data_IF_889142157469
#
_entry.id   IF_889142157469
#
_cell.length_a   1.000
_cell.length_b   1.000
_cell.length_c   1.000
_cell.angle_alpha   90.00
_cell.angle_beta   90.00
_cell.angle_gamma   90.00
#
_symmetry.space_group_name_H-M   'P 1'
#
loop_
_entity.id
_entity.type
_entity.pdbx_description
1 polymer ?
#
# COMPACT_ATOMS: atom_id res chain seq x y z
N UNK A 1 30.80 -30.98 16.27
CA UNK A 1 31.06 -31.15 17.39
C UNK A 1 29.64 -32.24 17.55
N UNK A 2 29.45 -33.62 18.42
CA UNK A 2 28.42 -34.54 18.08
C UNK A 2 26.86 -34.27 18.89
N UNK A 3 25.97 -34.77 18.21
CA UNK A 3 25.03 -35.03 18.95
C UNK A 3 24.76 -36.27 19.81
N UNK A 4 24.05 -36.00 21.13
CA UNK A 4 22.53 -36.78 21.18
C UNK A 4 23.46 -38.06 22.15
N UNK A 5 22.99 -37.99 23.72
CA UNK A 5 22.98 -38.97 24.26
C UNK A 5 21.80 -39.48 25.28
N UNK A 6 21.70 -40.65 25.82
CA UNK A 6 20.45 -41.07 26.96
C UNK A 6 19.30 -41.54 26.03
N UNK A 7 19.13 -42.57 25.79
CA UNK A 7 17.94 -43.41 26.51
C UNK A 7 18.60 -45.11 26.38
N UNK A 8 18.31 -45.53 27.66
CA UNK A 8 17.93 -47.21 28.42
C UNK A 8 18.47 -47.43 29.36
N UNK A 9 17.87 -47.62 30.48
CA UNK A 9 17.27 -48.19 31.89
C UNK A 9 16.42 -49.31 31.34
N UNK A 10 17.87 -50.62 32.04
CA UNK A 10 17.87 -51.52 32.13
C UNK A 10 17.17 -52.33 34.26
N UNK A 11 16.32 -52.56 34.51
CA UNK A 11 16.62 -53.17 35.88
C UNK A 11 16.49 -54.47 35.93
N UNK A 12 16.62 -55.12 36.94
CA UNK A 12 16.52 -56.68 37.15
C UNK A 12 15.25 -56.94 37.70
N UNK A 13 15.15 -58.63 37.40
CA UNK A 13 14.98 -59.29 38.45
C UNK A 13 14.62 -61.13 37.99
N UNK A 14 15.49 -61.92 38.89
CA UNK A 14 15.47 -62.84 39.41
C UNK A 14 14.56 -64.05 38.88
N UNK A 15 15.17 -65.18 38.10
CA UNK A 15 14.70 -66.26 38.23
C UNK A 15 14.73 -67.38 39.70
N UNK A 16 13.80 -67.87 40.07
CA UNK A 16 14.16 -68.80 41.42
C UNK A 16 13.88 -70.16 40.62
N UNK A 17 14.64 -71.09 40.57
CA UNK A 17 14.55 -72.57 40.13
C UNK A 17 14.60 -73.26 41.67
N UNK A 18 13.10 -74.43 41.53
CA UNK A 18 12.77 -75.05 42.61
C UNK A 18 13.84 -75.88 43.25
N UNK A 19 13.15 -76.35 44.83
CA UNK A 19 14.19 -76.94 45.52
C UNK A 19 13.34 -78.29 45.61
N UNK A 20 13.15 -79.55 45.21
CA UNK A 20 12.70 -80.90 45.58
C UNK A 20 12.71 -81.65 46.92
N UNK A 21 11.48 -81.47 46.99
CA UNK A 21 11.12 -82.71 48.51
C UNK A 21 9.67 -83.20 48.71
N UNK A 22 9.77 -84.37 48.57
CA UNK A 22 9.14 -85.41 49.62
C UNK A 22 7.74 -85.71 49.11
N UNK A 23 7.45 -86.76 49.29
CA UNK A 23 6.14 -88.17 48.98
C UNK A 23 5.32 -87.33 50.16
N UNK A 24 3.86 -87.26 49.77
CA UNK A 24 3.11 -87.32 51.53
C UNK A 24 1.56 -87.68 50.11
N UNK A 25 1.25 -89.30 50.64
CA UNK A 25 0.59 -89.78 50.28
C UNK A 25 -1.34 -89.28 51.62
N UNK A 26 -2.25 -88.67 51.20
CA UNK A 26 -3.12 -89.22 52.20
C UNK A 26 -4.61 -89.10 51.28
N UNK A 27 -4.92 -90.10 51.47
CA UNK A 27 -7.19 -89.72 50.76
C UNK A 27 -7.97 -89.51 51.90
N UNK A 28 -8.13 -88.09 51.39
CA UNK A 28 -9.35 -88.17 52.27
C UNK A 28 -10.62 -87.36 51.34
N UNK A 29 -11.94 -87.78 51.58
CA UNK A 29 -13.24 -87.90 50.70
C UNK A 29 -13.86 -86.60 50.94
N UNK A 30 -14.43 -86.26 49.50
CA UNK A 30 -16.00 -85.55 49.72
C UNK A 30 -15.39 -84.06 50.71
N UNK A 31 -16.59 -83.15 50.45
CA UNK A 31 -17.86 -83.05 49.99
C UNK A 31 -18.54 -81.81 48.45
N UNK A 32 -18.78 -82.37 47.74
CA UNK A 32 -19.53 -82.21 46.96
C UNK A 32 -20.86 -80.88 47.27
N UNK A 33 -19.96 -79.39 47.12
CA UNK A 33 -20.43 -78.04 47.53
C UNK A 33 -20.13 -77.05 46.48
N UNK A 34 -19.84 -77.51 45.25
CA UNK A 34 -19.65 -76.82 44.23
C UNK A 34 -20.30 -76.39 42.76
N UNK A 35 -21.85 -76.01 43.08
CA UNK A 35 -22.67 -75.43 42.12
C UNK A 35 -23.21 -74.13 41.97
N UNK A 36 -23.02 -73.81 42.78
CA UNK A 36 -23.46 -71.83 43.05
C UNK A 36 -21.94 -71.04 43.19
N UNK A 37 -21.43 -71.53 43.06
CA UNK A 37 -19.91 -70.50 43.23
C UNK A 37 -19.29 -70.44 42.01
N UNK A 38 -19.63 -71.62 40.88
CA UNK A 38 -18.84 -71.26 39.51
C UNK A 38 -20.11 -70.49 38.82
N UNK A 39 -21.08 -70.67 38.90
CA UNK A 39 -22.01 -69.65 38.38
C UNK A 39 -22.09 -68.58 38.00
N UNK A 40 -21.77 -67.83 39.67
CA UNK A 40 -21.27 -66.25 40.04
C UNK A 40 -19.64 -66.18 39.37
N UNK A 41 -19.06 -67.07 38.94
CA UNK A 41 -17.65 -66.67 38.81
C UNK A 41 -17.55 -66.56 37.32
N UNK A 42 -18.48 -67.52 36.69
CA UNK A 42 -18.84 -67.46 34.93
C UNK A 42 -19.12 -66.06 34.83
N UNK A 43 -20.61 -65.44 35.45
CA UNK A 43 -21.24 -64.41 35.09
C UNK A 43 -20.35 -62.78 35.62
N UNK A 44 -19.08 -63.06 36.40
CA UNK A 44 -18.73 -62.00 36.82
C UNK A 44 -17.21 -61.98 35.43
N UNK A 45 -16.86 -63.30 35.49
CA UNK A 45 -16.36 -63.37 33.80
C UNK A 45 -16.35 -62.46 32.57
N UNK A 46 -17.93 -62.83 32.62
CA UNK A 46 -18.48 -62.65 31.15
C UNK A 46 -19.00 -60.86 31.34
N UNK A 47 -19.25 -60.41 32.54
CA UNK A 47 -19.08 -59.08 32.64
C UNK A 47 -17.55 -58.14 32.40
N UNK A 48 -16.45 -59.45 33.17
CA UNK A 48 -15.33 -58.48 33.13
C UNK A 48 -14.72 -58.37 31.89
N UNK A 49 -15.15 -59.07 30.93
CA UNK A 49 -14.75 -59.66 29.49
C UNK A 49 -15.42 -58.82 28.42
N UNK A 50 -16.72 -58.00 28.60
CA UNK A 50 -17.82 -57.09 27.82
C UNK A 50 -17.37 -55.75 28.24
N UNK A 51 -16.91 -55.84 29.86
CA UNK A 51 -16.18 -54.34 29.89
C UNK A 51 -14.85 -54.39 29.45
N UNK A 52 -14.25 -55.23 29.35
CA UNK A 52 -12.52 -55.33 28.72
C UNK A 52 -12.55 -55.19 26.68
N UNK A 53 -14.28 -55.41 26.66
CA UNK A 53 -14.10 -54.85 25.15
C UNK A 53 -14.70 -53.58 24.48
N UNK A 54 -15.66 -52.90 25.42
CA UNK A 54 -16.17 -51.78 25.77
C UNK A 54 -14.96 -50.81 26.00
N UNK A 55 -13.95 -51.04 27.06
CA UNK A 55 -12.63 -50.33 27.32
C UNK A 55 -11.58 -50.45 26.29
N UNK A 56 -11.50 -51.33 25.70
CA UNK A 56 -10.71 -51.77 24.03
C UNK A 56 -11.52 -50.49 23.21
N UNK A 57 -12.44 -50.68 23.04
CA UNK A 57 -13.48 -50.08 21.89
C UNK A 57 -13.44 -48.44 22.23
N UNK A 58 -12.98 -48.24 23.50
CA UNK A 58 -13.06 -46.58 23.59
C UNK A 58 -11.17 -46.48 23.20
N UNK A 59 -10.32 -46.82 24.03
CA UNK A 59 -9.28 -46.95 23.46
C UNK A 59 -8.95 -46.61 22.01
N UNK A 60 -9.15 -47.30 20.98
CA UNK A 60 -9.40 -47.25 19.86
C UNK A 60 -10.32 -46.26 18.96
N UNK A 61 -11.07 -45.99 19.32
CA UNK A 61 -11.52 -44.57 18.73
C UNK A 61 -10.59 -43.26 19.51
N UNK A 62 -10.36 -42.97 20.77
CA UNK A 62 -10.00 -42.29 21.19
C UNK A 62 -8.45 -41.88 20.60
N UNK A 63 -7.83 -42.90 20.40
CA UNK A 63 -6.15 -43.27 19.10
C UNK A 63 -6.79 -42.78 18.18
N UNK A 64 -7.67 -43.33 17.18
CA UNK A 64 -7.81 -42.40 16.17
C UNK A 64 -8.32 -41.02 15.90
N UNK A 65 -9.21 -40.58 16.93
CA UNK A 65 -9.23 -39.76 17.31
C UNK A 65 -8.27 -38.62 17.43
N UNK A 66 -6.99 -38.90 18.16
CA UNK A 66 -5.56 -38.38 18.51
C UNK A 66 -5.03 -38.48 16.96
N UNK A 67 -4.96 -39.65 16.20
CA UNK A 67 -4.38 -39.32 14.86
C UNK A 67 -5.22 -38.41 13.89
N UNK A 68 -6.31 -37.90 14.13
CA UNK A 68 -6.76 -37.19 13.24
C UNK A 68 -6.45 -35.63 13.72
N UNK A 69 -6.70 -35.45 15.35
CA UNK A 69 -6.27 -34.51 15.95
C UNK A 69 -4.49 -33.86 14.88
N UNK A 70 -3.66 -34.80 15.13
CA UNK A 70 -2.66 -34.50 14.72
C UNK A 70 -2.24 -34.63 13.50
N UNK A 71 -3.39 -35.30 12.39
CA UNK A 71 -3.06 -34.65 11.06
C UNK A 71 -3.55 -33.01 10.75
N UNK A 72 -4.66 -33.00 11.42
CA UNK A 72 -5.31 -31.48 11.26
C UNK A 72 -4.20 -30.58 11.94
N UNK A 73 -3.74 -30.72 12.79
CA UNK A 73 -2.64 -29.83 13.52
C UNK A 73 -1.67 -29.57 12.80
N UNK A 74 -0.78 -30.62 11.86
CA UNK A 74 -0.07 -30.53 10.96
C UNK A 74 -0.15 -29.66 9.51
N UNK A 75 -1.86 -30.24 9.39
CA UNK A 75 -2.19 -29.69 8.21
C UNK A 75 -2.49 -27.82 8.26
N UNK A 76 -2.89 -27.30 9.59
CA UNK A 76 -2.62 -26.20 10.35
C UNK A 76 -1.27 -25.36 10.49
N UNK A 77 -0.38 -26.14 10.51
CA UNK A 77 1.09 -26.07 10.63
C UNK A 77 1.26 -25.48 9.24
N UNK A 78 1.30 -26.30 8.27
CA UNK A 78 1.63 -25.99 7.06
C UNK A 78 0.93 -24.60 6.33
N UNK A 79 -0.48 -24.37 6.88
CA UNK A 79 -1.00 -23.40 6.25
C UNK A 79 -0.46 -21.82 7.06
N UNK A 80 -0.02 -21.64 8.33
CA UNK A 80 0.44 -20.99 9.51
C UNK A 80 1.83 -20.51 8.45
N UNK A 81 2.98 -21.79 8.20
CA UNK A 81 3.90 -21.35 6.64
C UNK A 81 3.95 -21.09 5.68
N UNK A 82 2.65 -21.24 5.30
CA UNK A 82 2.36 -21.16 4.18
C UNK A 82 2.04 -19.55 4.08
N UNK A 83 1.21 -18.47 5.09
CA UNK A 83 1.00 -17.48 5.20
C UNK A 83 1.68 -16.77 6.41
N UNK A 84 2.14 -17.02 6.83
CA UNK A 84 3.64 -16.69 7.09
C UNK A 84 4.81 -15.69 6.05
N UNK A 85 4.82 -16.71 5.02
CA UNK A 85 5.67 -16.89 3.98
C UNK A 85 5.07 -15.69 2.88
N UNK A 86 3.96 -15.80 2.63
CA UNK A 86 2.93 -14.93 1.90
C UNK A 86 3.10 -13.45 2.69
N UNK A 87 3.41 -13.01 4.12
CA UNK A 87 3.39 -12.22 4.23
C UNK A 87 4.54 -11.31 4.59
N UNK A 88 5.58 -12.46 4.69
CA UNK A 88 6.70 -11.66 4.48
C UNK A 88 7.25 -10.79 3.19
N UNK A 89 6.55 -11.82 1.92
CA UNK A 89 6.44 -11.21 0.58
C UNK A 89 5.97 -9.92 0.39
N UNK A 90 4.89 -9.56 0.86
CA UNK A 90 4.19 -8.44 0.99
C UNK A 90 4.54 -7.63 1.66
N UNK A 91 5.17 -7.82 2.74
CA UNK A 91 5.91 -6.64 3.40
C UNK A 91 7.24 -6.24 3.45
N UNK A 92 7.87 -7.38 2.27
CA UNK A 92 8.76 -6.84 1.53
C UNK A 92 8.54 -5.53 0.34
N UNK A 93 7.55 -6.05 -0.54
CA UNK A 93 6.70 -5.42 -1.84
C UNK A 93 6.15 -4.08 -1.21
N UNK A 94 5.61 -3.82 0.16
CA UNK A 94 5.22 -2.77 0.72
C UNK A 94 6.52 -1.81 1.02
N UNK A 95 7.29 -2.32 1.38
CA UNK A 95 8.61 -1.85 1.49
C UNK A 95 9.21 -0.96 0.59
N UNK A 96 9.36 -1.58 -0.27
CA UNK A 96 9.79 -1.17 -1.77
C UNK A 96 8.84 -0.04 -2.28
N UNK A 97 7.97 -0.36 -2.59
CA UNK A 97 6.20 0.58 -2.64
C UNK A 97 6.71 1.64 -1.74
N UNK A 98 6.77 1.61 -0.57
CA UNK A 98 7.16 3.10 0.14
C UNK A 98 8.02 3.76 -0.18
N UNK A 99 9.52 3.21 -0.57
CA UNK A 99 10.45 4.22 -0.92
C UNK A 99 10.28 4.28 -2.77
N UNK A 100 9.73 4.28 -3.13
CA UNK A 100 9.11 4.42 -4.39
C UNK A 100 8.31 5.64 -4.94
N UNK A 101 7.81 5.66 -3.31
CA UNK A 101 6.49 6.44 -3.26
C UNK A 101 6.97 8.29 -3.14
N UNK A 102 8.05 7.72 -2.12
CA UNK A 102 8.87 8.81 -1.38
C UNK A 102 9.75 9.64 -2.32
N UNK A 103 10.56 8.60 -3.47
CA UNK A 103 11.27 9.43 -4.30
C UNK A 103 10.33 10.07 -5.38
N UNK A 104 8.85 9.59 -5.94
CA UNK A 104 7.97 10.52 -6.61
C UNK A 104 7.75 11.43 -6.19
N UNK A 105 7.86 11.80 -4.90
CA UNK A 105 6.99 12.90 -4.10
C UNK A 105 8.22 13.94 -4.36
N UNK A 106 9.48 13.34 -3.82
CA UNK A 106 10.73 14.72 -3.91
C UNK A 106 10.57 15.24 -5.51
N UNK A 107 10.55 14.28 -6.48
CA UNK A 107 10.58 14.81 -7.87
C UNK A 107 9.39 15.58 -8.11
N UNK A 108 8.49 15.17 -7.73
CA UNK A 108 7.24 15.97 -8.09
C UNK A 108 7.44 17.69 -7.50
N UNK A 109 7.90 17.55 -6.03
CA UNK A 109 8.20 18.84 -5.35
C UNK A 109 9.39 19.61 -6.30
N UNK A 110 9.90 18.87 -7.10
CA UNK A 110 11.42 19.44 -7.78
C UNK A 110 10.82 20.43 -8.84
N UNK A 111 9.45 19.10 -9.53
CA UNK A 111 9.03 19.55 -10.55
C UNK A 111 8.42 21.14 -10.58
N UNK A 112 7.70 20.99 -9.39
CA UNK A 112 6.89 22.15 -9.08
C UNK A 112 7.46 23.50 -8.51
N UNK A 113 8.45 23.55 -7.83
CA UNK A 113 9.62 24.62 -7.56
C UNK A 113 9.51 25.17 -9.05
N UNK A 114 10.26 24.19 -10.15
CA UNK A 114 10.71 24.73 -11.03
C UNK A 114 9.80 25.58 -12.19
N UNK A 115 8.89 24.41 -12.42
CA UNK A 115 7.34 25.32 -12.63
C UNK A 115 7.01 26.93 -12.10
N UNK A 116 7.11 26.67 -11.08
CA UNK A 116 6.44 27.91 -10.22
C UNK A 116 7.65 29.28 -10.34
N UNK A 117 9.18 28.72 -10.85
CA UNK A 117 10.23 29.34 -10.83
C UNK A 117 10.26 30.28 -12.93
N UNK A 118 9.35 28.89 -13.85
CA UNK A 118 9.23 29.71 -14.63
C UNK A 118 8.35 30.42 -14.81
N UNK A 119 7.17 30.06 -14.14
CA UNK A 119 5.86 30.47 -14.37
C UNK A 119 6.03 32.26 -13.56
N UNK A 120 6.87 32.52 -12.37
CA UNK A 120 7.50 33.34 -12.28
C UNK A 120 8.22 34.50 -13.48
N UNK A 121 9.06 33.97 -14.12
CA UNK A 121 10.16 34.68 -15.01
C UNK A 121 9.19 34.55 -16.13
N UNK A 122 8.62 34.14 -16.34
CA UNK A 122 7.13 34.22 -17.69
C UNK A 122 6.39 35.61 -17.40
N UNK A 123 6.05 35.47 -16.17
CA UNK A 123 5.15 37.13 -15.65
C UNK A 123 5.98 37.96 -15.56
N UNK A 124 7.36 37.68 -15.13
CA UNK A 124 7.91 39.32 -15.35
C UNK A 124 8.46 39.82 -16.62
N UNK A 125 8.37 38.62 -17.23
CA UNK A 125 9.27 39.46 -18.78
C UNK A 125 7.97 40.09 -19.23
N UNK A 126 6.79 39.23 -19.45
CA UNK A 126 5.58 39.50 -19.65
C UNK A 126 5.37 41.21 -19.27
N UNK A 127 5.55 41.23 -18.15
CA UNK A 127 5.14 42.57 -17.70
C UNK A 127 6.26 43.76 -17.59
N UNK A 128 7.41 42.67 -18.29
CA UNK A 128 8.50 44.33 -18.70
C UNK A 128 8.41 44.27 -19.95
N UNK A 129 8.02 43.49 -21.09
CA UNK A 129 7.15 44.04 -22.43
C UNK A 129 6.07 44.52 -21.98
N UNK A 130 5.31 44.94 -21.14
CA UNK A 130 4.02 45.63 -21.54
C UNK A 130 4.27 46.84 -20.66
N UNK A 131 5.14 47.13 -19.67
CA UNK A 131 5.70 48.14 -19.13
C UNK A 131 5.67 49.64 -20.05
N UNK A 132 6.41 49.65 -21.15
CA UNK A 132 6.46 50.73 -22.26
C UNK A 132 5.38 50.52 -22.77
N UNK A 133 3.87 49.89 -22.96
CA UNK A 133 2.97 50.01 -23.92
C UNK A 133 1.69 50.61 -23.33
N UNK A 134 1.53 51.92 -23.79
CA UNK A 134 0.42 52.68 -23.28
C UNK A 134 -0.54 51.89 -24.33
N UNK A 135 -1.69 52.02 -23.19
CA UNK A 135 -3.21 52.00 -24.28
C UNK A 135 -4.06 52.54 -24.40
N UNK A 136 -4.20 53.39 -25.55
CA UNK A 136 -5.39 54.26 -25.50
C UNK A 136 -6.75 53.62 -25.97
N UNK A 137 -7.79 54.26 -24.86
CA UNK A 137 -9.02 53.19 -25.37
C UNK A 137 -9.78 54.59 -25.63
N UNK A 138 -10.74 54.24 -26.45
CA UNK A 138 -11.99 54.68 -26.39
C UNK A 138 -11.40 56.11 -28.23
N UNK A 139 -10.19 55.79 -28.69
CA UNK A 139 -10.20 56.86 -29.61
C UNK A 139 -11.01 56.52 -31.08
N UNK A 140 -11.76 57.15 -31.67
CA UNK A 140 -12.79 56.77 -32.76
C UNK A 140 -11.86 56.38 -33.87
N UNK A 141 -12.65 55.30 -34.53
CA UNK A 141 -11.50 55.01 -35.90
C UNK A 141 -11.32 55.91 -37.01
N UNK A 142 -11.07 55.77 -37.69
CA UNK A 142 -10.74 56.65 -38.72
C UNK A 142 -10.03 58.36 -38.79
N UNK A 143 -9.75 58.73 -37.13
CA UNK A 143 -9.11 60.48 -36.83
C UNK A 143 -7.72 59.94 -37.23
N UNK A 144 -7.00 58.94 -37.43
CA UNK A 144 -5.58 58.91 -37.72
C UNK A 144 -5.10 59.27 -38.89
N UNK A 145 -6.11 59.18 -39.86
CA UNK A 145 -5.98 59.75 -41.58
C UNK A 145 -4.86 58.52 -42.11
N UNK A 146 -4.38 57.58 -41.21
CA UNK A 146 -3.93 56.56 -41.76
C UNK A 146 -2.46 56.42 -41.10
N UNK A 147 -1.90 57.55 -40.54
CA UNK A 147 -0.76 57.68 -40.20
C UNK A 147 -0.90 57.81 -38.31
N UNK A 148 -0.94 56.44 -37.66
CA UNK A 148 -0.86 56.36 -36.25
C UNK A 148 0.24 56.63 -35.50
N UNK A 149 1.08 56.60 -36.29
CA UNK A 149 2.37 57.06 -35.37
C UNK A 149 2.54 58.58 -35.15
N UNK A 150 2.04 59.23 -36.33
CA UNK A 150 2.25 60.84 -35.98
C UNK A 150 0.94 61.08 -35.16
N UNK A 151 -0.34 60.51 -35.27
CA UNK A 151 -1.09 60.76 -35.03
C UNK A 151 -1.27 60.86 -33.08
N UNK A 152 -0.25 59.41 -32.54
CA UNK A 152 -0.11 59.94 -31.32
C UNK A 152 0.98 60.60 -30.62
N UNK A 153 2.09 61.13 -31.52
CA UNK A 153 2.76 61.83 -31.44
C UNK A 153 2.26 63.60 -30.97
N UNK A 154 1.60 63.72 -32.13
CA UNK A 154 0.55 64.69 -31.73
C UNK A 154 -0.19 64.39 -30.45
N UNK A 155 -0.95 63.80 -30.41
CA UNK A 155 -1.46 63.37 -29.07
C UNK A 155 -0.87 62.95 -27.50
N UNK A 156 -0.03 62.96 -27.53
CA UNK A 156 1.24 63.12 -26.56
C UNK A 156 1.55 64.43 -26.78
N UNK A 157 2.44 65.29 -27.41
CA UNK A 157 2.58 66.26 -27.27
C UNK A 157 1.37 67.48 -26.58
N UNK A 158 0.31 67.13 -27.42
CA UNK A 158 -0.65 68.30 -26.87
C UNK A 158 -0.96 67.45 -25.15
N UNK A 159 -1.10 66.47 -24.78
CA UNK A 159 -2.13 65.99 -23.71
C UNK A 159 -0.97 66.27 -22.17
N UNK A 160 0.51 66.44 -22.50
CA UNK A 160 1.55 65.90 -21.57
C UNK A 160 2.28 67.30 -21.54
N UNK A 161 2.08 68.37 -22.70
CA UNK A 161 2.28 69.30 -22.80
C UNK A 161 3.83 69.65 -23.04
N UNK A 162 4.49 68.39 -23.58
CA UNK A 162 6.56 68.54 -23.64
C UNK A 162 6.47 69.50 -25.24
N UNK A 163 7.66 70.21 -24.66
CA UNK A 163 7.85 71.18 -25.81
C UNK A 163 9.00 70.49 -27.05
N UNK A 164 9.29 68.94 -26.70
CA UNK A 164 9.71 68.18 -28.38
C UNK A 164 9.23 68.37 -29.07
N UNK A 165 9.96 68.65 -30.33
CA UNK A 165 9.18 68.22 -31.93
C UNK A 165 8.61 66.83 -32.01
N UNK A 166 7.13 66.93 -32.47
CA UNK A 166 6.01 65.90 -32.84
C UNK A 166 7.06 64.38 -33.57
N UNK A 167 8.53 64.88 -34.30
CA UNK A 167 9.25 64.05 -34.92
C UNK A 167 9.68 63.30 -34.17
N UNK A 168 10.54 64.00 -33.09
CA UNK A 168 11.59 63.58 -32.01
C UNK A 168 10.46 62.23 -31.47
N UNK A 169 9.12 62.64 -30.61
CA UNK A 169 8.32 62.07 -30.09
C UNK A 169 8.24 61.06 -30.72
N UNK A 170 7.90 60.52 -32.11
CA UNK A 170 7.95 60.05 -32.87
C UNK A 170 8.59 58.74 -33.08
N UNK A 171 10.01 59.61 -33.30
CA UNK A 171 11.14 58.72 -33.38
C UNK A 171 11.47 57.23 -32.39
N UNK A 172 10.88 57.98 -31.03
CA UNK A 172 10.68 57.33 -29.86
C UNK A 172 9.86 55.81 -29.69
N UNK A 173 8.61 56.75 -30.53
CA UNK A 173 7.59 55.56 -30.72
C UNK A 173 7.97 54.40 -31.64
N UNK A 174 8.25 53.18 -31.06
CA UNK A 174 9.04 52.06 -31.67
C UNK A 174 7.52 51.47 -32.96
N UNK A 175 6.62 51.16 -32.35
CA UNK A 175 5.47 50.55 -33.06
C UNK A 175 3.95 51.28 -32.21
N UNK A 176 3.15 51.38 -33.11
CA UNK A 176 1.94 51.63 -32.85
C UNK A 176 0.69 51.44 -33.95
N UNK A 177 -0.22 50.28 -33.35
CA UNK A 177 -1.01 49.39 -34.30
C UNK A 177 -2.77 49.71 -32.75
N UNK A 178 -3.88 49.38 -33.67
CA UNK A 178 -5.26 48.86 -33.30
C UNK A 178 -4.99 47.03 -32.92
N UNK A 179 -5.50 46.81 -32.08
CA UNK A 179 -5.81 45.72 -31.53
C UNK A 179 -5.98 45.06 -32.89
N UNK A 180 -5.32 43.76 -33.12
CA UNK A 180 -6.00 43.07 -34.44
C UNK A 180 -7.33 42.09 -34.06
N UNK A 181 -8.38 43.00 -33.81
CA UNK A 181 -9.55 42.37 -33.91
C UNK A 181 -10.53 43.04 -35.34
N UNK A 182 -11.49 42.62 -35.76
CA UNK A 182 -12.66 42.44 -36.62
C UNK A 182 -12.91 43.99 -36.39
N UNK A 183 -13.04 45.21 -36.98
CA UNK A 183 -13.17 46.64 -37.02
C UNK A 183 -15.21 46.50 -36.59
N UNK A 184 -15.14 46.95 -35.64
CA UNK A 184 -16.84 46.87 -34.63
C UNK A 184 -17.68 47.88 -36.27
N UNK A 185 -18.72 46.92 -36.46
CA UNK A 185 -19.77 47.13 -37.49
C UNK A 185 -20.24 48.71 -36.87
N UNK A 186 -20.31 50.19 -37.23
CA UNK A 186 -21.21 51.21 -36.59
C UNK A 186 -20.86 51.75 -35.35
N UNK A 187 -19.64 52.10 -35.22
CA UNK A 187 -18.90 53.33 -34.39
C UNK A 187 -18.78 52.76 -32.99
N UNK A 188 -19.66 51.63 -32.96
CA UNK A 188 -19.63 50.85 -31.36
C UNK A 188 -18.27 50.74 -30.84
N UNK A 189 -17.90 50.54 -29.89
CA UNK A 189 -16.46 50.90 -29.21
C UNK A 189 -15.08 50.65 -30.21
N UNK A 190 -14.36 51.93 -30.06
CA UNK A 190 -13.34 51.41 -30.93
C UNK A 190 -12.14 50.90 -30.31
N UNK A 191 -11.28 49.83 -31.37
CA UNK A 191 -10.26 49.05 -30.93
C UNK A 191 -9.50 50.15 -30.22
N UNK A 192 -9.01 49.45 -29.49
CA UNK A 192 -8.08 50.26 -28.20
C UNK A 192 -6.49 50.20 -29.44
N UNK A 193 -5.82 51.62 -29.06
CA UNK A 193 -4.79 51.61 -30.06
C UNK A 193 -3.43 51.16 -28.69
N UNK A 194 -2.73 50.10 -29.45
CA UNK A 194 -1.41 49.91 -28.22
C UNK A 194 -0.18 50.20 -29.25
N UNK A 195 0.82 51.24 -27.53
CA UNK A 195 1.70 51.79 -28.71
C UNK A 195 2.96 50.92 -28.02
N UNK A 196 4.04 51.29 -28.46
CA UNK A 196 5.09 50.90 -27.72
C UNK A 196 6.71 51.93 -27.57
N UNK A 197 6.28 52.37 -26.51
CA UNK A 197 7.89 53.26 -26.21
C UNK A 197 9.10 52.95 -26.25
N UNK A 198 10.19 53.68 -26.75
CA UNK A 198 11.38 53.03 -26.38
C UNK A 198 12.09 53.72 -25.19
N UNK A 199 12.35 52.68 -24.41
CA UNK A 199 13.13 52.33 -23.23
C UNK A 199 14.19 53.40 -23.13
#
# INVERSE_FOLDING_TARGET
>A
MRRRSWLQRRTHRRRRLCSSFVSGRQRLAFPTGKLKQSQHRAEIIGQEEEESEDSKGGFETSNANQAEIRSLCEHLGKKIDELAGRTAVLEEEVGELRMVVEENKEQIRYLEEGEAGVMAKMEYLVNNQRRNNLRFLRVPEGLEEGDLKGFMARLIKQEVNVEESEEDIAKDIQRVNRVLAKMPPNRDRPRKIGNWVKE
#
